data_IF_632375949142
#
_entry.id   IF_632375949142
#
_cell.length_a   1.000
_cell.length_b   1.000
_cell.length_c   1.000
_cell.angle_alpha   90.00
_cell.angle_beta   90.00
_cell.angle_gamma   90.00
#
_symmetry.space_group_name_H-M   'P 1'
#
loop_
_entity.id
_entity.type
_entity.pdbx_description
1 polymer ?
#
# COMPACT_ATOMS: atom_id res chain seq x y z
N UNK A 1 -26.05 -25.12 -31.48
CA UNK A 1 -25.62 -25.74 -29.72
C UNK A 1 -26.42 -24.73 -29.09
N UNK A 2 -27.89 -24.47 -28.69
CA UNK A 2 -28.21 -23.60 -28.30
C UNK A 2 -28.03 -23.61 -26.80
N UNK A 3 -27.84 -22.03 -26.11
CA UNK A 3 -27.03 -21.55 -24.71
C UNK A 3 -28.75 -21.57 -23.75
N UNK A 4 -29.12 -22.23 -22.79
CA UNK A 4 -29.78 -21.93 -22.53
C UNK A 4 -29.36 -21.12 -21.22
N UNK A 5 -29.89 -19.79 -20.74
CA UNK A 5 -29.62 -19.02 -20.10
C UNK A 5 -29.80 -19.16 -18.07
N UNK A 6 -31.05 -19.68 -18.81
CA UNK A 6 -31.80 -20.10 -17.30
C UNK A 6 -31.09 -20.88 -16.22
N UNK A 7 -30.31 -22.06 -17.11
CA UNK A 7 -29.78 -23.44 -16.65
C UNK A 7 -28.56 -22.55 -15.38
N UNK A 8 -27.73 -21.24 -16.54
CA UNK A 8 -26.55 -20.87 -15.79
C UNK A 8 -26.74 -19.65 -14.94
N UNK A 9 -28.18 -19.62 -14.75
CA UNK A 9 -28.81 -18.50 -13.66
C UNK A 9 -28.97 -19.11 -11.90
N UNK A 10 -29.15 -20.14 -11.88
CA UNK A 10 -29.70 -21.36 -11.05
C UNK A 10 -28.88 -21.97 -10.17
N UNK A 11 -27.42 -21.96 -10.54
CA UNK A 11 -26.41 -22.74 -9.97
C UNK A 11 -25.40 -21.51 -9.11
N UNK A 12 -25.64 -20.03 -8.75
CA UNK A 12 -24.65 -19.73 -8.51
C UNK A 12 -25.75 -19.62 -6.79
N UNK A 13 -25.19 -20.08 -5.12
CA UNK A 13 -25.55 -19.42 -4.34
C UNK A 13 -25.96 -18.18 -3.91
N UNK A 14 -27.27 -17.76 -3.89
CA UNK A 14 -27.45 -16.33 -2.89
C UNK A 14 -26.72 -16.07 -2.38
N UNK A 15 -25.79 -14.07 -2.59
CA UNK A 15 -25.70 -13.29 -1.79
C UNK A 15 -26.85 -12.93 -1.54
N UNK A 16 -27.20 -13.06 0.23
CA UNK A 16 -28.38 -12.35 0.96
C UNK A 16 -27.58 -11.50 1.76
N UNK A 17 -27.77 -10.08 1.01
CA UNK A 17 -27.97 -8.69 1.77
C UNK A 17 -28.58 -8.79 2.63
N UNK A 18 -27.91 -8.91 3.77
CA UNK A 18 -28.94 -9.01 5.21
C UNK A 18 -28.62 -7.35 5.70
N UNK A 19 -29.38 -6.33 5.65
CA UNK A 19 -29.85 -5.10 5.97
C UNK A 19 -29.62 -5.13 7.58
N UNK A 20 -28.21 -5.37 8.07
CA UNK A 20 -28.31 -4.99 9.35
C UNK A 20 -28.58 -3.18 10.03
N UNK A 21 -29.21 -3.55 10.64
CA UNK A 21 -29.72 -1.90 11.69
C UNK A 21 -28.58 -1.24 11.85
N UNK A 22 -28.51 -0.12 11.89
CA UNK A 22 -27.38 1.12 12.93
C UNK A 22 -28.12 2.05 12.95
N UNK A 23 -28.10 2.85 13.79
CA UNK A 23 -29.13 3.46 14.77
C UNK A 23 -28.96 4.69 14.11
N UNK A 24 -29.86 6.09 14.20
CA UNK A 24 -30.13 7.07 14.37
C UNK A 24 -29.67 8.31 15.12
N UNK A 25 -29.12 9.16 14.59
CA UNK A 25 -28.44 10.55 15.57
C UNK A 25 -27.98 11.09 14.16
N UNK A 26 -28.44 12.61 14.66
CA UNK A 26 -28.85 14.10 13.96
C UNK A 26 -27.80 14.92 13.02
N UNK A 27 -28.84 15.95 12.05
CA UNK A 27 -28.50 16.62 11.84
C UNK A 27 -27.14 16.87 11.11
N UNK A 28 -27.37 17.68 9.12
CA UNK A 28 -27.78 18.27 8.35
C UNK A 28 -27.92 18.38 7.21
N UNK A 29 -29.15 19.40 6.84
CA UNK A 29 -29.09 19.76 5.06
C UNK A 29 -30.41 19.21 4.88
N UNK A 30 -31.43 19.64 4.41
CA UNK A 30 -32.32 18.97 2.98
C UNK A 30 -32.00 18.20 2.45
N UNK A 31 -32.10 17.50 1.69
CA UNK A 31 -31.99 17.21 0.27
C UNK A 31 -32.74 17.84 -0.85
N UNK A 32 -32.35 18.36 -2.24
CA UNK A 32 -33.31 19.43 -2.78
C UNK A 32 -34.58 19.22 -2.87
N UNK A 33 -35.39 19.85 -2.73
CA UNK A 33 -36.71 19.33 -3.41
C UNK A 33 -37.27 18.86 -4.19
N UNK A 34 -37.38 17.48 -4.26
CA UNK A 34 -38.38 16.52 -5.13
C UNK A 34 -39.55 17.37 -5.63
N UNK A 35 -38.88 17.51 -7.24
CA UNK A 35 -40.03 17.93 -8.33
C UNK A 35 -41.40 16.46 -7.68
N UNK A 36 -41.78 16.59 -6.72
CA UNK A 36 -43.22 15.66 -6.25
C UNK A 36 -44.35 15.60 -7.56
N UNK A 37 -43.63 15.97 -8.57
CA UNK A 37 -44.88 16.45 -9.86
C UNK A 37 -45.13 15.72 -10.94
N UNK A 38 -44.92 13.91 -11.06
CA UNK A 38 -45.18 13.01 -11.77
C UNK A 38 -45.99 12.00 -11.11
N UNK A 39 -45.78 11.64 -10.24
CA UNK A 39 -46.10 9.82 -9.32
C UNK A 39 -48.10 10.20 -9.27
N UNK A 40 -48.29 10.69 -10.25
CA UNK A 40 -50.22 10.78 -10.43
C UNK A 40 -50.14 9.94 -11.25
N UNK A 41 -50.09 8.42 -11.29
CA UNK A 41 -51.18 7.42 -12.43
C UNK A 41 -51.40 6.65 -11.76
N UNK A 42 -52.22 6.09 -11.60
CA UNK A 42 -52.80 4.73 -10.40
C UNK A 42 -52.37 3.66 -11.19
N UNK A 43 -51.80 2.37 -11.04
CA UNK A 43 -51.55 1.12 -11.01
C UNK A 43 -50.49 1.16 -12.64
N UNK A 44 -49.13 1.22 -11.39
CA UNK A 44 -47.86 0.33 -12.30
C UNK A 44 -47.80 -0.88 -11.93
N UNK A 45 -47.93 -1.50 -12.51
CA UNK A 45 -47.38 -3.64 -11.94
C UNK A 45 -46.01 -3.11 -11.70
N UNK A 46 -45.28 -3.74 -10.69
CA UNK A 46 -44.41 -4.03 -10.32
C UNK A 46 -43.49 -4.80 -10.90
N UNK A 47 -42.31 -4.42 -11.72
CA UNK A 47 -41.27 -5.25 -12.62
C UNK A 47 -41.15 -6.52 -12.12
N UNK A 48 -41.44 -7.29 -12.36
CA UNK A 48 -41.26 -8.74 -12.34
C UNK A 48 -40.37 -9.58 -12.94
N UNK A 49 -40.10 -9.25 -13.71
CA UNK A 49 -39.02 -9.52 -15.11
C UNK A 49 -38.00 -8.65 -15.58
N UNK A 50 -36.97 -8.91 -16.16
CA UNK A 50 -35.76 -7.90 -16.56
C UNK A 50 -36.28 -6.79 -17.50
N UNK A 51 -37.46 -7.96 -17.97
CA UNK A 51 -38.43 -6.87 -19.23
C UNK A 51 -39.09 -5.99 -18.85
N UNK A 52 -39.53 -6.25 -17.91
CA UNK A 52 -40.29 -4.93 -17.32
C UNK A 52 -39.72 -3.71 -16.80
N UNK A 53 -38.15 -3.37 -16.80
CA UNK A 53 -37.44 -2.69 -15.88
C UNK A 53 -37.88 -1.40 -16.98
N UNK A 54 -37.93 0.17 -16.42
CA UNK A 54 -37.16 1.21 -17.27
C UNK A 54 -36.07 1.10 -17.93
N UNK A 55 -35.90 1.81 -18.95
CA UNK A 55 -34.89 2.42 -20.03
C UNK A 55 -33.70 2.95 -18.64
N UNK A 56 -34.03 3.71 -18.12
CA UNK A 56 -33.11 4.42 -17.02
C UNK A 56 -33.09 3.63 -16.02
N UNK A 57 -33.63 2.75 -15.85
CA UNK A 57 -33.09 1.18 -14.53
C UNK A 57 -32.02 0.65 -14.98
N UNK A 58 -32.58 0.07 -16.43
CA UNK A 58 -31.30 -0.33 -17.10
C UNK A 58 -29.73 0.35 -17.22
N UNK A 59 -30.05 1.63 -17.82
CA UNK A 59 -28.82 2.45 -17.64
C UNK A 59 -28.03 2.63 -16.42
N UNK A 60 -29.01 2.86 -15.30
CA UNK A 60 -28.27 2.92 -14.22
C UNK A 60 -27.94 1.81 -13.80
N UNK A 61 -28.04 0.30 -13.86
CA UNK A 61 -27.38 -0.55 -13.69
C UNK A 61 -26.21 -0.95 -14.59
N UNK A 62 -26.33 -0.47 -15.86
CA UNK A 62 -25.17 -0.54 -16.47
C UNK A 62 -24.19 0.27 -15.91
N UNK A 63 -24.39 1.51 -15.15
CA UNK A 63 -23.24 2.06 -15.02
C UNK A 63 -22.29 1.29 -13.61
N UNK A 64 -23.21 0.52 -12.66
CA UNK A 64 -22.34 -0.83 -12.82
C UNK A 64 -21.68 -2.24 -12.87
N UNK A 65 -21.90 -2.18 -14.23
CA UNK A 65 -21.41 -3.15 -14.79
C UNK A 65 -19.82 -2.70 -15.11
N UNK A 66 -19.17 -4.00 -14.83
CA UNK A 66 -17.74 -3.86 -15.17
C UNK A 66 -17.53 -3.82 -16.42
N UNK A 67 -15.90 -2.66 -17.07
CA UNK A 67 -15.80 -2.85 -18.18
C UNK A 67 -15.43 -3.75 -18.97
N UNK A 68 -15.66 -5.12 -18.72
CA UNK A 68 -15.07 -5.96 -19.00
C UNK A 68 -16.27 -6.85 -19.90
N UNK A 69 -17.41 -6.16 -19.06
CA UNK A 69 -18.79 -7.16 -19.51
C UNK A 69 -20.11 -6.29 -19.95
N UNK A 70 -19.77 -4.98 -20.25
CA UNK A 70 -20.21 -4.23 -20.94
C UNK A 70 -20.98 -4.58 -22.60
N UNK A 71 -20.50 -5.38 -23.11
CA UNK A 71 -20.65 -5.78 -24.32
C UNK A 71 -21.37 -6.53 -23.86
N UNK A 72 -20.96 -7.96 -23.59
CA UNK A 72 -21.88 -8.95 -23.41
C UNK A 72 -23.54 -8.35 -22.56
N UNK A 73 -23.58 -7.15 -21.78
CA UNK A 73 -24.55 -7.20 -21.26
C UNK A 73 -25.34 -6.16 -22.13
N UNK A 74 -24.55 -5.06 -22.74
CA UNK A 74 -25.56 -4.59 -23.74
C UNK A 74 -26.41 -5.65 -25.06
N UNK A 75 -25.78 -6.61 -25.57
CA UNK A 75 -26.26 -7.15 -26.52
C UNK A 75 -27.46 -8.35 -26.14
N UNK A 76 -27.74 -8.40 -24.31
CA UNK A 76 -28.87 -9.06 -24.07
C UNK A 76 -30.00 -8.87 -25.06
N UNK A 77 -30.48 -7.62 -25.50
CA UNK A 77 -31.70 -7.47 -26.10
C UNK A 77 -31.26 -6.11 -26.65
N UNK A 78 -32.12 -5.69 -27.88
CA UNK A 78 -32.31 -4.04 -28.82
C UNK A 78 -32.36 -3.04 -27.71
N UNK A 79 -33.33 -2.51 -26.82
CA UNK A 79 -33.49 -2.01 -25.54
C UNK A 79 -32.41 -2.00 -24.42
N UNK A 80 -31.48 -2.88 -24.46
CA UNK A 80 -30.68 -2.62 -23.24
C UNK A 80 -29.21 -1.77 -24.19
N UNK A 81 -29.04 -2.35 -25.64
CA UNK A 81 -28.20 -2.33 -26.69
C UNK A 81 -28.47 -0.46 -26.38
N UNK A 82 -29.51 0.43 -26.70
CA UNK A 82 -29.65 1.29 -26.97
C UNK A 82 -29.26 2.16 -24.96
N UNK A 83 -30.10 1.69 -24.11
CA UNK A 83 -29.66 2.15 -22.97
C UNK A 83 -28.61 2.44 -22.32
N UNK A 84 -27.74 1.32 -23.10
CA UNK A 84 -26.17 1.30 -22.27
C UNK A 84 -25.23 2.13 -23.66
N UNK A 85 -26.01 2.72 -24.49
CA UNK A 85 -25.40 3.85 -25.47
C UNK A 85 -23.83 4.45 -24.95
N UNK A 86 -23.81 5.08 -23.79
CA UNK A 86 -22.87 6.27 -23.10
C UNK A 86 -21.82 5.17 -22.50
N UNK A 87 -22.06 3.80 -21.93
CA UNK A 87 -21.23 2.91 -21.44
C UNK A 87 -20.35 2.08 -22.25
N UNK A 88 -21.09 2.02 -23.49
CA UNK A 88 -20.42 1.47 -24.74
C UNK A 88 -19.26 2.24 -25.26
N UNK A 89 -19.88 3.51 -25.45
CA UNK A 89 -18.87 4.65 -25.73
C UNK A 89 -17.66 4.43 -24.73
N UNK A 90 -17.92 4.55 -23.48
CA UNK A 90 -16.60 4.15 -22.71
C UNK A 90 -15.57 3.26 -23.23
N UNK A 91 -16.27 1.74 -23.32
CA UNK A 91 -15.95 0.74 -23.58
C UNK A 91 -14.98 0.83 -24.52
N UNK A 92 -15.45 1.90 -25.37
CA UNK A 92 -14.83 1.58 -27.35
C UNK A 92 -13.13 2.42 -26.34
N UNK A 93 -13.35 3.70 -25.63
CA UNK A 93 -12.33 4.10 -25.26
C UNK A 93 -11.34 3.65 -24.99
N UNK A 94 -12.03 2.49 -23.65
CA UNK A 94 -11.07 1.91 -23.15
C UNK A 94 -10.11 0.76 -23.49
N UNK A 95 -11.15 -0.10 -24.70
CA UNK A 95 -10.48 -0.67 -25.25
C UNK A 95 -9.22 -0.20 -26.42
N UNK A 96 -9.04 0.98 -27.13
CA UNK A 96 -8.65 2.02 -27.69
C UNK A 96 -6.79 2.02 -26.39
N UNK A 97 -7.68 2.13 -25.60
CA UNK A 97 -6.65 2.64 -24.64
C UNK A 97 -5.65 1.29 -24.13
N UNK A 98 -6.29 0.49 -24.11
CA UNK A 98 -5.64 -0.89 -24.13
C UNK A 98 -4.51 -0.82 -25.22
N UNK A 99 -4.85 -0.60 -26.94
CA UNK A 99 -3.94 -0.74 -27.72
C UNK A 99 -3.56 0.29 -28.10
N UNK A 100 -2.94 1.88 -27.33
CA UNK A 100 -2.31 2.67 -27.47
C UNK A 100 -0.95 1.88 -27.67
N UNK A 101 -0.14 2.56 -28.54
CA UNK A 101 1.14 2.12 -28.83
C UNK A 101 2.21 3.37 -29.04
N UNK A 102 1.77 4.58 -29.34
CA UNK A 102 2.73 5.72 -29.54
C UNK A 102 2.19 7.08 -28.76
N UNK A 103 3.00 7.96 -28.27
CA UNK A 103 2.44 8.91 -27.52
C UNK A 103 1.45 9.96 -28.42
N UNK A 104 1.53 10.11 -29.43
CA UNK A 104 0.50 10.41 -30.71
C UNK A 104 -0.74 9.55 -30.02
N UNK A 105 -0.67 8.16 -30.47
CA UNK A 105 -2.13 7.64 -30.39
C UNK A 105 -2.76 8.02 -28.90
N UNK A 106 -1.87 7.87 -27.74
CA UNK A 106 -2.54 8.59 -26.43
C UNK A 106 -3.16 10.17 -26.54
N UNK A 107 -2.76 10.67 -27.09
CA UNK A 107 -2.85 11.84 -27.30
C UNK A 107 -3.99 12.18 -27.84
N UNK A 108 -3.87 12.09 -29.00
CA UNK A 108 -5.20 11.47 -30.17
C UNK A 108 -6.40 11.45 -29.37
N UNK A 109 -6.24 10.05 -28.11
CA UNK A 109 -7.59 9.17 -27.83
C UNK A 109 -7.80 10.32 -26.62
N UNK A 110 -6.99 11.39 -25.52
CA UNK A 110 -7.10 12.05 -24.57
C UNK A 110 -7.65 12.98 -25.34
N UNK A 111 -7.53 13.78 -26.16
CA UNK A 111 -8.13 14.87 -26.65
C UNK A 111 -9.72 14.27 -27.35
N UNK A 112 -9.64 13.26 -28.02
CA UNK A 112 -11.10 12.85 -28.45
C UNK A 112 -11.72 12.29 -27.25
N UNK A 113 -11.86 11.99 -25.72
CA UNK A 113 -12.19 11.71 -24.90
C UNK A 113 -12.56 13.11 -24.40
N UNK A 114 -11.60 13.99 -23.92
CA UNK A 114 -12.45 15.24 -23.75
C UNK A 114 -13.47 16.27 -24.29
N UNK A 115 -13.44 15.69 -25.55
CA UNK A 115 -14.58 16.53 -26.65
C UNK A 115 -15.89 15.68 -26.55
N UNK A 116 -15.92 14.75 -25.99
CA UNK A 116 -16.84 13.46 -26.09
C UNK A 116 -17.87 13.09 -25.08
N UNK A 117 -17.19 13.03 -24.02
CA UNK A 117 -17.52 12.32 -22.73
C UNK A 117 -17.82 13.26 -21.96
N UNK A 118 -19.00 13.43 -21.69
CA UNK A 118 -19.29 14.85 -20.94
C UNK A 118 -19.38 14.70 -19.65
N UNK A 119 -18.96 13.51 -18.50
CA UNK A 119 -19.07 13.31 -17.27
C UNK A 119 -17.13 13.08 -17.05
N UNK A 120 -16.76 13.62 -16.03
CA UNK A 120 -15.38 12.91 -16.04
C UNK A 120 -15.07 12.10 -15.59
N UNK A 121 -16.20 11.51 -14.69
CA UNK A 121 -16.52 10.09 -14.22
C UNK A 121 -15.74 9.06 -15.34
N UNK A 122 -16.83 9.49 -16.37
CA UNK A 122 -16.17 8.37 -18.00
C UNK A 122 -14.93 8.46 -18.10
N UNK A 123 -13.71 9.23 -17.69
CA UNK A 123 -12.80 9.11 -17.82
C UNK A 123 -11.93 8.39 -17.45
N UNK A 124 -12.59 7.49 -16.12
CA UNK A 124 -11.55 6.69 -14.92
C UNK A 124 -11.01 5.39 -15.47
N UNK A 125 -11.76 4.66 -16.06
CA UNK A 125 -11.45 3.24 -16.74
C UNK A 125 -11.22 3.63 -17.97
N UNK A 126 -10.73 4.33 -19.15
CA UNK A 126 -9.85 4.72 -20.32
C UNK A 126 -8.52 4.87 -19.77
N UNK A 127 -8.41 6.36 -18.40
CA UNK A 127 -7.16 6.42 -18.20
C UNK A 127 -6.67 5.60 -17.15
N UNK A 128 -7.46 4.44 -16.31
CA UNK A 128 -6.46 3.24 -16.25
C UNK A 128 -5.93 2.51 -16.67
N UNK A 129 -6.15 2.29 -18.02
CA UNK A 129 -6.41 1.49 -18.96
C UNK A 129 -5.06 2.13 -19.46
N UNK A 130 -5.05 3.31 -20.01
CA UNK A 130 -3.77 4.11 -20.17
C UNK A 130 -2.43 3.98 -19.70
N UNK A 131 -2.96 3.87 -18.40
CA UNK A 131 -1.80 4.15 -16.95
C UNK A 131 -0.80 2.66 -16.97
N UNK A 132 -1.72 1.71 -17.52
CA UNK A 132 -1.60 0.29 -17.31
C UNK A 132 -0.65 -0.42 -18.85
N UNK A 133 -1.32 0.55 -20.04
CA UNK A 133 -0.85 0.59 -21.23
C UNK A 133 0.99 1.38 -20.81
N UNK A 134 1.49 2.48 -20.20
CA UNK A 134 2.70 3.15 -19.61
C UNK A 134 3.58 2.16 -19.97
N UNK A 135 3.40 1.12 -19.16
CA UNK A 135 5.15 0.45 -19.23
C UNK A 135 5.25 0.08 -20.44
N UNK A 136 4.52 -0.40 -21.77
CA UNK A 136 4.38 -0.76 -23.18
C UNK A 136 4.79 0.40 -23.94
N UNK A 137 4.68 1.45 -23.38
CA UNK A 137 5.66 2.38 -24.60
C UNK A 137 6.68 2.96 -24.40
N UNK A 138 7.41 3.20 -25.65
CA UNK A 138 8.89 3.57 -25.99
C UNK A 138 9.22 4.32 -24.91
N UNK A 139 10.37 4.21 -24.63
CA UNK A 139 11.11 5.14 -23.16
C UNK A 139 10.96 6.42 -23.42
N UNK A 140 11.20 6.91 -24.19
CA UNK A 140 11.20 8.65 -24.99
C UNK A 140 9.62 9.12 -24.70
N UNK A 141 8.85 8.67 -24.57
CA UNK A 141 7.41 8.99 -24.49
C UNK A 141 6.58 8.46 -23.60
N UNK A 142 7.43 7.84 -22.30
CA UNK A 142 6.42 7.49 -21.39
C UNK A 142 6.64 8.65 -20.12
N UNK A 143 7.40 9.83 -20.32
CA UNK A 143 7.82 10.86 -19.40
C UNK A 143 6.19 12.14 -19.93
N UNK A 144 6.01 12.33 -20.98
CA UNK A 144 5.15 13.08 -21.33
C UNK A 144 3.86 12.26 -21.59
N UNK A 145 3.77 11.00 -21.75
CA UNK A 145 2.19 10.11 -20.87
C UNK A 145 1.91 10.45 -20.14
N UNK A 146 3.10 9.80 -19.07
CA UNK A 146 2.66 10.10 -17.45
C UNK A 146 1.99 11.79 -17.53
N UNK A 147 2.80 12.71 -17.63
CA UNK A 147 2.48 14.18 -17.12
C UNK A 147 0.79 14.20 -17.79
N UNK A 148 0.50 13.60 -19.36
CA UNK A 148 -0.53 13.38 -19.59
C UNK A 148 -2.00 13.23 -18.98
N UNK A 149 -1.46 11.71 -18.58
CA UNK A 149 -2.50 10.85 -18.14
C UNK A 149 -2.49 11.74 -16.70
N UNK A 150 -1.27 12.11 -15.55
CA UNK A 150 -1.58 12.41 -14.31
C UNK A 150 -2.39 14.08 -14.46
N UNK A 151 -2.48 14.54 -15.22
CA UNK A 151 -3.50 15.64 -15.54
C UNK A 151 -4.70 15.63 -15.37
N UNK A 152 -4.74 14.67 -16.42
CA UNK A 152 -6.25 14.26 -17.11
C UNK A 152 -6.80 13.50 -15.69
N UNK A 153 -6.08 13.07 -15.20
CA UNK A 153 -6.78 12.34 -13.99
C UNK A 153 -7.01 13.28 -12.40
N UNK A 154 -6.14 14.67 -12.68
CA UNK A 154 -6.83 15.28 -11.83
C UNK A 154 -8.21 16.09 -11.86
N UNK A 155 -8.84 16.21 -12.72
CA UNK A 155 -9.70 16.22 -13.54
C UNK A 155 -10.72 15.43 -13.25
N UNK A 156 -10.55 14.74 -13.00
CA UNK A 156 -11.27 13.13 -12.35
C UNK A 156 -12.33 12.79 -10.79
N UNK A 157 -13.30 13.50 -10.10
CA UNK A 157 -13.61 12.67 -8.84
C UNK A 157 -12.53 11.85 -8.30
N UNK A 158 -12.81 11.51 -7.15
CA UNK A 158 -12.37 10.11 -6.65
C UNK A 158 -11.25 9.29 -7.14
N UNK A 159 -11.86 8.20 -8.21
CA UNK A 159 -11.19 7.49 -8.80
C UNK A 159 -10.04 8.06 -9.63
N UNK A 160 -9.80 9.62 -9.88
CA UNK A 160 -8.61 10.73 -10.49
C UNK A 160 -7.57 10.28 -9.38
N UNK A 161 -7.56 10.69 -8.04
CA UNK A 161 -7.11 10.30 -7.43
C UNK A 161 -6.07 9.03 -7.28
N UNK A 162 -7.09 8.18 -7.26
CA UNK A 162 -6.52 6.44 -7.66
C UNK A 162 -5.81 6.17 -8.33
N UNK A 163 -5.94 6.74 -9.74
CA UNK A 163 -5.25 6.73 -10.83
C UNK A 163 -3.44 7.46 -10.93
N UNK A 164 -3.18 8.70 -9.72
CA UNK A 164 -2.26 9.54 -9.69
C UNK A 164 -1.79 8.40 -8.66
N UNK A 165 -2.06 8.43 -7.62
CA UNK A 165 -1.34 6.96 -6.87
C UNK A 165 -0.82 6.29 -7.50
N UNK A 166 -1.80 5.38 -8.47
CA UNK A 166 -1.08 4.15 -9.00
C UNK A 166 0.12 4.70 -10.26
N UNK A 167 0.01 6.11 -10.49
CA UNK A 167 1.09 6.32 -11.40
C UNK A 167 2.09 6.57 -10.28
N UNK A 168 2.11 7.39 -9.73
CA UNK A 168 3.22 7.86 -8.23
C UNK A 168 3.70 5.90 -8.22
N UNK A 169 3.31 5.49 -7.71
CA UNK A 169 3.62 4.15 -8.10
C UNK A 169 4.86 3.70 -8.70
N UNK A 170 4.95 3.81 -9.92
CA UNK A 170 5.34 3.54 -11.22
C UNK A 170 6.99 3.64 -10.95
N UNK A 171 7.01 5.16 -10.37
CA UNK A 171 8.29 5.89 -9.97
C UNK A 171 9.86 4.73 -10.28
N UNK A 172 9.41 3.56 -9.78
CA UNK A 172 10.84 2.38 -10.29
C UNK A 172 10.50 1.54 -11.87
N UNK A 173 9.82 2.09 -12.77
CA UNK A 173 9.73 1.97 -14.13
C UNK A 173 10.42 2.81 -14.47
N UNK A 174 10.71 4.00 -14.22
CA UNK A 174 11.77 5.14 -14.96
C UNK A 174 12.79 5.09 -14.34
N UNK A 175 13.91 4.36 -15.12
CA UNK A 175 15.18 3.68 -15.16
C UNK A 175 16.40 4.79 -14.66
N UNK A 176 16.02 5.81 -14.89
CA UNK A 176 16.97 7.47 -15.17
C UNK A 176 16.06 8.16 -14.38
N UNK A 177 17.00 8.90 -12.87
CA UNK A 177 16.66 9.70 -12.05
C UNK A 177 16.21 11.03 -12.50
N UNK A 178 16.71 11.73 -13.53
CA UNK A 178 16.63 12.79 -14.06
C UNK A 178 15.03 12.93 -14.63
N UNK A 179 14.80 11.85 -15.12
CA UNK A 179 13.03 11.54 -15.86
C UNK A 179 12.19 11.74 -14.71
N UNK A 180 12.70 10.66 -13.84
CA UNK A 180 11.87 10.89 -12.60
C UNK A 180 11.66 11.72 -11.81
N UNK A 181 13.04 12.98 -11.80
CA UNK A 181 13.07 14.42 -10.96
C UNK A 181 11.73 15.11 -11.68
N UNK A 182 12.32 14.99 -13.11
CA UNK A 182 10.95 16.06 -13.32
C UNK A 182 9.56 15.95 -13.51
N UNK A 183 9.45 14.56 -13.01
CA UNK A 183 7.99 13.66 -13.06
C UNK A 183 7.36 13.73 -11.66
N UNK A 184 8.69 13.91 -10.64
CA UNK A 184 7.91 14.13 -9.65
C UNK A 184 7.55 15.61 -8.94
N UNK A 185 8.55 16.75 -9.91
CA UNK A 185 8.66 18.24 -9.49
C UNK A 185 6.99 18.54 -10.21
N UNK A 186 6.84 17.90 -11.49
CA UNK A 186 5.86 18.25 -11.86
C UNK A 186 4.24 17.53 -11.15
N UNK A 187 4.87 16.63 -10.97
CA UNK A 187 3.34 16.14 -9.84
C UNK A 187 3.19 16.52 -8.52
N UNK A 188 4.23 17.07 -7.79
CA UNK A 188 4.16 17.79 -6.78
C UNK A 188 3.40 19.32 -6.81
N UNK A 189 4.24 20.03 -8.23
CA UNK A 189 3.18 21.23 -8.33
C UNK A 189 1.51 21.22 -8.81
N UNK A 190 1.18 20.13 -9.13
CA UNK A 190 0.22 19.93 -9.53
C UNK A 190 -1.02 19.16 -8.54
N UNK A 191 -0.11 18.32 -7.06
CA UNK A 191 -1.12 18.01 -6.02
C UNK A 191 -0.99 19.44 -4.86
N UNK A 192 0.23 20.35 -5.18
CA UNK A 192 0.37 21.50 -4.39
C UNK A 192 -1.23 22.51 -4.33
N UNK A 193 -1.65 22.18 -5.33
CA UNK A 193 -2.64 23.20 -5.94
C UNK A 193 -4.39 23.02 -5.67
N UNK A 194 -4.27 21.77 -4.90
CA UNK A 194 -5.45 20.71 -3.86
C UNK A 194 -5.95 21.55 -2.92
N UNK A 195 -6.84 21.52 -2.33
CA UNK A 195 -7.64 22.08 -1.19
C UNK A 195 -7.19 21.31 -0.13
N UNK A 196 -7.06 22.17 1.08
CA UNK A 196 -7.06 21.34 2.25
C UNK A 196 -8.62 20.17 2.22
N UNK A 197 -8.28 19.39 2.75
CA UNK A 197 -9.53 18.51 3.18
C UNK A 197 -10.17 17.41 1.79
N UNK A 198 -8.91 17.38 0.39
CA UNK A 198 -9.41 16.89 -0.52
C UNK A 198 -8.42 15.39 -0.18
N UNK A 199 -8.90 13.76 -1.11
CA UNK A 199 -7.85 12.71 -1.28
C UNK A 199 -6.67 13.33 -2.14
N UNK A 200 -5.75 13.13 -1.50
CA UNK A 200 -4.12 13.14 -1.53
C UNK A 200 -3.25 12.56 -2.03
N UNK A 201 -2.30 12.72 -2.99
CA UNK A 201 -1.37 11.99 -2.86
C UNK A 201 0.29 12.04 -2.46
N UNK A 202 0.54 12.65 -1.22
CA UNK A 202 1.29 13.13 -0.64
C UNK A 202 2.44 11.37 0.08
N UNK A 203 1.50 11.02 0.56
CA UNK A 203 2.49 9.56 1.12
C UNK A 203 2.69 9.22 0.00
N UNK A 204 2.03 8.79 -1.47
CA UNK A 204 2.69 8.22 -2.76
C UNK A 204 3.79 8.84 -3.18
N UNK A 205 3.64 10.52 -3.25
CA UNK A 205 4.46 11.47 -3.76
C UNK A 205 6.31 11.54 -2.55
N UNK A 206 5.69 11.11 -1.54
CA UNK A 206 6.73 11.10 -0.39
C UNK A 206 7.99 9.15 -0.83
N UNK A 207 6.67 8.29 -0.94
CA UNK A 207 7.83 6.98 -1.09
C UNK A 207 8.40 7.25 -2.98
N UNK A 208 7.83 8.38 -3.84
CA UNK A 208 8.64 8.40 -4.88
C UNK A 208 9.83 9.22 -4.76
N UNK A 209 10.13 9.51 -3.29
CA UNK A 209 11.65 10.17 -2.87
C UNK A 209 12.98 8.74 -3.04
N UNK A 210 11.83 7.46 -2.55
CA UNK A 210 13.23 6.91 -2.53
C UNK A 210 13.82 6.44 -3.91
N UNK A 211 13.17 6.45 -4.93
CA UNK A 211 13.27 6.06 -6.44
C UNK A 211 15.17 6.79 -6.19
N UNK A 212 15.33 8.02 -5.89
CA UNK A 212 16.55 8.84 -6.08
C UNK A 212 17.91 8.08 -5.39
N UNK A 213 18.97 7.73 -6.20
CA UNK A 213 19.56 7.50 -6.07
C UNK A 213 20.32 7.33 -4.25
N UNK A 214 20.58 5.89 -3.63
CA UNK A 214 21.78 6.31 -2.41
C UNK A 214 23.01 6.29 -2.48
N UNK A 215 23.82 6.46 -3.87
CA UNK A 215 24.95 6.20 -4.17
C UNK A 215 25.43 8.09 -4.76
N UNK A 216 24.30 8.31 -4.97
CA UNK A 216 24.54 10.04 -4.85
C UNK A 216 24.19 10.78 -4.05
N UNK A 217 24.89 10.85 -2.92
CA UNK A 217 24.49 11.03 -1.68
C UNK A 217 24.52 12.94 -1.83
N UNK A 218 23.74 13.41 -1.19
CA UNK A 218 22.96 14.75 -1.24
C UNK A 218 23.10 15.49 -2.58
N UNK A 219 22.66 15.45 -3.97
CA UNK A 219 21.87 16.56 -4.75
C UNK A 219 21.32 17.20 -3.92
N UNK A 220 21.98 18.30 -3.92
CA UNK A 220 20.43 20.17 -3.40
C UNK A 220 19.25 19.59 -3.90
N UNK A 221 18.84 19.06 -4.97
CA UNK A 221 17.74 18.61 -5.61
C UNK A 221 17.25 17.88 -4.66
N UNK A 222 17.34 16.35 -3.65
CA UNK A 222 16.88 15.48 -3.03
C UNK A 222 16.40 16.21 -1.55
N UNK A 223 17.77 17.24 -1.05
CA UNK A 223 17.59 17.63 0.22
C UNK A 223 15.71 18.77 0.17
N UNK A 224 16.07 19.22 -0.98
CA UNK A 224 14.82 20.29 -0.98
C UNK A 224 13.64 19.81 -1.30
N UNK A 225 13.57 18.57 -1.75
CA UNK A 225 12.33 18.10 -1.71
C UNK A 225 11.73 17.17 -0.45
N UNK A 226 12.80 16.77 0.09
CA UNK A 226 12.99 16.23 1.37
C UNK A 226 12.22 17.22 2.31
N UNK A 227 12.90 18.44 2.12
CA UNK A 227 12.38 19.67 3.28
C UNK A 227 10.65 20.46 2.58
N UNK A 228 10.83 20.59 1.27
CA UNK A 228 9.42 20.96 0.66
C UNK A 228 8.30 19.63 1.48
N UNK A 229 8.47 18.08 1.34
CA UNK A 229 7.38 17.75 2.53
C UNK A 229 7.83 17.59 3.41
N UNK A 230 8.69 17.79 4.15
CA UNK A 230 8.61 18.13 6.02
C UNK A 230 7.64 18.98 6.01
N UNK A 231 8.53 20.08 5.86
CA UNK A 231 7.41 21.57 5.63
C UNK A 231 5.74 21.20 5.67
N UNK A 232 5.47 20.88 4.81
CA UNK A 232 4.51 19.88 4.64
C UNK A 232 3.10 19.29 5.36
N UNK A 233 4.22 18.37 6.37
CA UNK A 233 3.63 17.28 6.98
C UNK A 233 2.51 18.04 8.23
N UNK A 234 2.96 19.39 8.83
CA UNK A 234 1.85 19.48 9.54
C UNK A 234 0.65 20.25 9.32
N UNK A 235 0.52 20.42 8.17
CA UNK A 235 -1.02 20.56 7.26
C UNK A 235 -1.52 19.60 6.52
N UNK A 236 -1.28 18.09 7.21
CA UNK A 236 -1.91 17.38 6.58
C UNK A 236 -2.24 16.49 7.80
N UNK A 237 -3.45 15.41 6.94
CA UNK A 237 -4.21 14.94 8.05
C UNK A 237 -3.58 13.94 8.81
N UNK A 238 -3.90 13.49 9.84
CA UNK A 238 -3.34 12.31 10.96
C UNK A 238 -3.41 11.19 10.14
N UNK A 239 -3.93 10.43 8.90
CA UNK A 239 -3.89 9.39 8.14
C UNK A 239 -2.82 9.64 7.37
N UNK A 240 -2.74 11.22 7.32
CA UNK A 240 -1.44 11.10 5.56
C UNK A 240 0.03 11.25 7.01
N UNK A 241 -0.35 12.53 7.91
CA UNK A 241 0.98 12.15 8.51
C UNK A 241 1.42 11.04 9.07
N UNK A 242 0.64 9.69 9.60
CA UNK A 242 1.09 8.26 10.24
C UNK A 242 1.49 7.26 8.62
N UNK A 243 1.56 7.93 7.72
CA UNK A 243 1.99 7.18 6.67
C UNK A 243 3.20 7.86 6.16
N UNK A 244 3.63 8.97 6.29
CA UNK A 244 4.67 10.08 5.43
C UNK A 244 5.49 9.58 6.49
N UNK A 245 5.46 9.79 7.65
CA UNK A 245 6.42 9.74 8.73
C UNK A 245 7.36 9.06 8.43
N UNK A 246 7.04 7.48 8.58
CA UNK A 246 7.90 6.11 8.30
C UNK A 246 8.62 6.24 7.57
N UNK A 247 7.99 7.20 6.25
CA UNK A 247 8.71 7.12 5.00
C UNK A 247 9.93 8.07 5.04
N UNK A 248 9.67 9.08 5.17
CA UNK A 248 10.45 10.37 5.75
C UNK A 248 11.47 10.25 6.34
N UNK A 249 11.43 9.25 7.66
CA UNK A 249 12.33 8.64 8.56
C UNK A 249 13.66 7.26 7.78
N UNK A 250 12.80 6.38 7.11
CA UNK A 250 13.59 5.38 5.97
C UNK A 250 14.30 6.44 5.27
N UNK A 251 13.98 7.83 4.76
CA UNK A 251 15.00 8.29 3.61
C UNK A 251 15.58 9.14 4.26
N UNK A 252 15.66 9.15 5.51
CA UNK A 252 17.35 9.65 6.17
C UNK A 252 18.56 9.21 5.51
N UNK A 253 18.22 8.09 4.84
CA UNK A 253 19.40 6.85 4.67
C UNK A 253 19.97 7.53 3.15
N UNK A 254 19.43 8.49 2.42
CA UNK A 254 19.69 9.00 1.46
C UNK A 254 20.75 10.49 1.70
N UNK A 255 20.68 10.88 2.69
CA UNK A 255 21.48 11.81 3.23
C UNK A 255 22.95 11.19 3.54
N UNK A 256 24.10 12.27 3.27
CA UNK A 256 25.63 11.76 3.84
C UNK A 256 24.95 10.48 5.74
N UNK A 257 25.50 10.03 6.04
CA UNK A 257 26.00 9.76 7.79
C UNK A 257 26.66 10.74 8.02
N UNK A 258 27.37 11.68 7.50
CA UNK A 258 28.10 12.52 8.30
C UNK A 258 27.33 13.62 8.42
N UNK A 259 26.39 13.77 7.63
CA UNK A 259 25.49 15.17 7.53
C UNK A 259 24.74 15.89 9.07
N UNK A 260 25.59 16.61 9.29
CA UNK A 260 25.04 17.28 10.65
C UNK A 260 23.55 17.51 11.06
N UNK A 261 22.85 17.50 9.52
CA UNK A 261 21.51 17.76 9.77
C UNK A 261 20.31 16.52 10.20
N UNK A 262 21.22 15.41 10.33
CA UNK A 262 20.72 14.16 10.18
C UNK A 262 19.71 13.96 11.55
N UNK A 263 20.73 14.59 12.93
CA UNK A 263 19.85 14.27 14.19
C UNK A 263 18.82 15.10 14.61
N UNK A 264 18.91 16.29 13.84
CA UNK A 264 18.31 17.12 13.97
C UNK A 264 16.73 17.08 13.36
N UNK A 265 16.78 16.66 11.82
CA UNK A 265 15.38 15.48 11.00
C UNK A 265 15.19 14.79 11.77
N UNK A 266 15.95 13.51 12.46
CA UNK A 266 15.33 12.75 13.56
C UNK A 266 14.35 13.32 14.37
N UNK A 267 14.90 14.15 15.39
CA UNK A 267 14.33 14.71 16.40
C UNK A 267 13.14 15.56 16.18
N UNK A 268 12.76 16.21 14.96
CA UNK A 268 11.87 16.75 14.11
C UNK A 268 10.87 15.62 14.19
N UNK A 269 11.34 14.69 13.26
CA UNK A 269 10.24 13.45 12.79
C UNK A 269 9.55 13.10 13.78
N UNK A 270 10.53 13.04 15.72
CA UNK A 270 9.69 12.05 16.61
C UNK A 270 8.76 13.30 17.00
N UNK A 271 9.64 14.29 17.22
CA UNK A 271 8.36 15.65 17.64
C UNK A 271 6.92 15.79 16.91
N UNK A 272 7.35 15.21 15.60
CA UNK A 272 5.91 15.42 14.83
C UNK A 272 5.37 14.36 14.99
N UNK A 273 5.58 13.03 14.91
CA UNK A 273 5.19 11.90 15.27
C UNK A 273 4.21 11.55 16.54
N UNK A 274 4.92 12.08 17.44
CA UNK A 274 4.44 12.42 19.03
C UNK A 274 3.05 13.42 19.44
N UNK A 275 2.98 14.04 18.33
CA UNK A 275 1.84 15.56 18.38
C UNK A 275 0.34 14.45 17.16
N UNK A 276 0.78 13.01 16.89
CA UNK A 276 -0.28 12.32 16.41
C UNK A 276 -0.68 11.44 17.52
N UNK A 277 -2.40 11.56 17.68
CA UNK A 277 -2.80 10.95 18.44
C UNK A 277 -2.67 8.93 18.71
N UNK A 278 -2.15 8.48 19.74
CA UNK A 278 -1.75 7.47 20.01
C UNK A 278 -2.24 6.21 19.42
N UNK A 279 -3.21 6.38 18.74
CA UNK A 279 -3.84 4.99 17.72
C UNK A 279 -2.81 5.03 16.60
N UNK A 280 -2.08 6.08 16.03
CA UNK A 280 -1.29 6.30 15.17
C UNK A 280 -0.04 6.44 15.25
N UNK A 281 0.35 6.16 16.03
CA UNK A 281 1.81 6.28 16.96
C UNK A 281 2.68 5.05 16.27
N UNK A 282 2.21 4.00 16.22
CA UNK A 282 3.02 2.77 16.35
C UNK A 282 4.28 2.55 15.42
N UNK A 283 3.93 2.84 14.04
CA UNK A 283 4.13 2.34 12.53
C UNK A 283 5.67 4.17 12.66
N UNK A 284 5.36 5.44 13.57
CA UNK A 284 6.42 6.24 13.46
C UNK A 284 7.26 5.85 14.58
N UNK A 285 6.93 5.05 15.74
CA UNK A 285 8.06 4.10 16.76
C UNK A 285 8.96 3.41 16.14
N UNK A 286 8.48 2.46 15.28
CA UNK A 286 8.91 1.77 14.89
C UNK A 286 10.09 2.04 14.17
N UNK A 287 9.98 3.19 12.77
CA UNK A 287 10.70 3.49 11.43
C UNK A 287 11.52 4.39 12.30
N UNK A 288 11.38 5.66 13.47
CA UNK A 288 12.34 6.38 14.18
C UNK A 288 13.20 5.14 15.20
N UNK A 289 12.83 4.54 15.41
CA UNK A 289 13.96 3.05 16.54
C UNK A 289 14.53 2.57 15.31
N UNK A 290 14.26 1.91 14.21
CA UNK A 290 15.05 1.21 12.85
C UNK A 290 16.36 1.81 12.65
N UNK A 291 16.09 3.32 12.26
CA UNK A 291 17.21 4.06 11.59
C UNK A 291 18.33 4.25 12.47
N UNK A 292 17.88 4.01 14.20
CA UNK A 292 18.94 4.65 14.88
C UNK A 292 20.56 4.18 14.11
N UNK A 293 20.56 3.37 13.64
CA UNK A 293 22.31 2.69 13.46
C UNK A 293 23.06 4.17 12.15
N UNK A 294 22.02 4.87 11.97
CA UNK A 294 22.37 6.19 11.02
C UNK A 294 22.64 7.42 11.77
N UNK A 295 22.01 7.63 12.74
CA UNK A 295 22.76 8.43 13.66
C UNK A 295 24.05 8.65 14.17
N UNK A 296 25.15 9.51 14.80
CA UNK A 296 25.86 9.58 15.00
C UNK A 296 26.46 8.66 16.05
N UNK A 297 27.16 7.45 16.29
CA UNK A 297 27.51 6.44 17.59
C UNK A 297 27.49 7.06 18.91
N UNK A 298 28.00 8.07 19.49
CA UNK A 298 27.42 8.40 20.64
C UNK A 298 26.13 8.80 21.32
N UNK A 299 25.35 9.18 20.06
CA UNK A 299 24.06 9.46 20.44
C UNK A 299 22.72 7.93 20.38
N UNK A 300 23.27 6.87 19.85
CA UNK A 300 22.56 5.66 19.09
C UNK A 300 21.87 5.00 20.43
N UNK A 301 22.48 4.97 21.59
CA UNK A 301 22.21 4.45 22.58
C UNK A 301 21.11 5.08 23.21
N UNK A 302 21.12 5.91 23.74
CA UNK A 302 20.28 7.17 23.95
C UNK A 302 18.64 7.30 22.84
N UNK A 303 18.91 7.76 22.07
CA UNK A 303 18.04 7.94 20.84
C UNK A 303 17.03 6.29 20.86
N UNK A 304 18.11 5.07 20.78
CA UNK A 304 17.17 3.81 21.27
C UNK A 304 16.31 3.59 22.37
N UNK A 305 16.46 3.68 23.52
CA UNK A 305 16.35 3.78 24.69
C UNK A 305 14.95 4.91 24.56
N UNK A 306 14.95 5.81 24.10
CA UNK A 306 13.97 6.93 24.36
C UNK A 306 12.73 6.55 23.16
N UNK A 307 13.03 6.04 22.01
CA UNK A 307 12.04 5.42 21.02
C UNK A 307 11.38 4.10 21.53
N UNK A 308 12.74 3.24 22.27
CA UNK A 308 12.05 1.92 22.93
C UNK A 308 10.89 2.83 23.65
N UNK A 309 11.26 3.29 24.93
CA UNK A 309 10.08 3.71 26.16
C UNK A 309 8.78 4.21 25.56
N UNK A 310 9.24 5.08 24.66
CA UNK A 310 7.67 5.73 23.96
C UNK A 310 7.37 4.78 23.15
N UNK A 311 7.45 3.56 22.40
CA UNK A 311 6.77 2.80 21.71
C UNK A 311 5.80 1.39 23.14
N UNK A 312 7.05 0.77 23.97
CA UNK A 312 6.79 0.36 24.82
C UNK A 312 4.88 1.00 25.72
N UNK A 313 5.38 2.55 25.69
CA UNK A 313 4.20 3.16 26.42
C UNK A 313 2.83 3.26 25.47
N UNK A 314 2.88 3.11 24.41
CA UNK A 314 1.52 3.21 23.24
C UNK A 314 0.70 1.59 23.70
N UNK A 315 -0.48 2.02 23.35
CA UNK A 315 -1.87 0.57 23.27
C UNK A 315 -0.69 -0.45 22.27
N UNK A 316 -1.17 -1.56 22.38
CA UNK A 316 -1.01 -2.99 22.87
C UNK A 316 -0.96 -3.43 20.68
N UNK A 317 -2.04 -2.65 20.22
CA UNK A 317 -2.30 -2.68 19.14
C UNK A 317 -1.09 -1.51 18.44
N UNK A 318 -0.33 -0.85 18.96
CA UNK A 318 0.56 0.14 17.96
C UNK A 318 1.31 -0.37 18.59
N UNK A 319 2.43 -0.78 19.94
CA UNK A 319 3.08 -1.06 19.91
C UNK A 319 3.63 -2.52 19.17
N UNK A 320 2.48 -3.70 18.87
CA UNK A 320 2.81 -4.57 17.90
C UNK A 320 3.14 -4.00 16.54
N UNK A 321 2.25 -3.07 16.31
CA UNK A 321 3.04 -1.88 14.57
C UNK A 321 4.29 -1.88 15.37
N UNK A 322 5.31 -1.09 15.81
CA UNK A 322 6.37 -0.62 16.25
C UNK A 322 7.26 -1.65 16.40
N UNK A 323 6.52 -2.56 17.13
CA UNK A 323 7.70 -4.00 16.75
C UNK A 323 8.51 -4.72 15.58
N UNK A 324 7.49 -4.33 14.65
CA UNK A 324 7.75 -4.76 13.52
C UNK A 324 8.86 -4.01 12.60
N UNK A 325 9.61 -3.34 12.98
CA UNK A 325 10.34 -2.32 13.18
C UNK A 325 11.30 -2.14 14.09
N UNK A 326 10.99 -1.72 14.98
CA UNK A 326 12.00 -1.39 15.93
C UNK A 326 13.29 -2.35 16.33
N UNK A 327 13.27 -3.62 16.48
CA UNK A 327 13.94 -4.09 16.66
C UNK A 327 15.99 -4.06 16.11
N UNK A 328 14.97 -3.72 14.57
CA UNK A 328 16.13 -3.47 13.68
C UNK A 328 17.31 -2.46 14.18
N UNK A 329 16.78 -1.69 14.64
CA UNK A 329 17.52 -0.89 15.10
C UNK A 329 18.47 -1.27 16.61
N UNK A 330 18.36 -2.54 16.80
CA UNK A 330 19.38 -3.03 18.00
C UNK A 330 21.33 -2.98 17.17
N UNK A 331 20.91 -2.85 15.71
CA UNK A 331 22.68 -3.03 14.91
C UNK A 331 23.29 -2.31 15.27
N UNK A 332 22.88 -0.89 15.57
CA UNK A 332 23.12 0.41 16.00
C UNK A 332 23.84 0.57 17.57
N UNK A 333 23.76 -0.70 18.25
CA UNK A 333 24.32 -1.02 19.52
C UNK A 333 25.12 -1.88 19.94
N UNK A 334 26.10 -1.55 20.50
CA UNK A 334 27.13 -2.14 21.04
C UNK A 334 26.69 -3.74 21.88
N UNK A 335 27.09 -5.15 21.44
CA UNK A 335 26.66 -6.24 21.79
C UNK A 335 25.75 -6.63 22.86
N UNK A 336 26.61 -5.94 24.23
CA UNK A 336 26.20 -5.96 25.22
C UNK A 336 24.64 -4.93 25.71
N UNK A 337 24.73 -3.65 25.02
CA UNK A 337 23.53 -3.70 25.03
C UNK A 337 22.21 -3.72 23.99
N UNK A 338 22.95 -4.80 22.95
CA UNK A 338 21.85 -5.64 22.23
C UNK A 338 20.78 -6.40 23.29
N UNK A 339 21.94 -6.79 23.85
CA UNK A 339 21.38 -8.10 24.90
C UNK A 339 20.33 -7.37 26.21
N UNK A 340 20.81 -6.61 26.32
CA UNK A 340 19.76 -5.87 27.74
C UNK A 340 18.74 -4.95 27.11
N UNK A 341 18.66 -4.86 25.98
CA UNK A 341 17.58 -3.78 24.89
C UNK A 341 16.57 -5.33 24.47
N UNK A 342 17.02 -6.13 24.05
CA UNK A 342 16.36 -7.53 23.96
C UNK A 342 15.65 -7.91 24.59
N UNK A 343 16.20 -8.21 26.17
CA UNK A 343 15.77 -8.79 27.36
C UNK A 343 14.53 -7.66 27.46
N UNK A 344 14.22 -6.61 27.83
CA UNK A 344 13.30 -5.29 27.67
C UNK A 344 12.30 -5.87 26.71
N UNK A 345 13.01 -6.20 25.44
CA UNK A 345 11.43 -5.82 24.44
C UNK A 345 10.87 -7.40 24.82
N UNK A 346 11.40 -8.36 25.14
CA UNK A 346 11.13 -9.73 25.10
C UNK A 346 9.80 -9.70 26.74
N UNK A 347 9.60 -9.06 27.45
CA UNK A 347 8.99 -9.23 28.37
C UNK A 347 8.04 -8.43 28.51
N UNK A 348 7.70 -8.06 26.99
CA UNK A 348 6.84 -7.09 26.99
C UNK A 348 5.85 -7.66 25.26
N UNK A 349 6.63 -8.65 25.15
CA UNK A 349 6.06 -9.56 24.21
C UNK A 349 4.64 -10.43 24.04
N UNK A 350 4.20 -10.94 25.44
CA UNK A 350 2.92 -10.78 25.79
C UNK A 350 1.93 -10.23 25.35
N UNK A 351 2.49 -8.65 24.96
CA UNK A 351 1.32 -7.94 24.94
C UNK A 351 0.95 -7.55 23.62
N UNK A 352 1.16 -8.69 22.82
CA UNK A 352 1.65 -8.49 21.35
C UNK A 352 -0.15 -9.49 20.68
N UNK A 353 -1.06 -8.74 20.37
CA UNK A 353 -2.25 -8.98 20.03
C UNK A 353 -2.42 -10.46 18.76
N UNK A 354 -3.03 -11.42 19.08
CA UNK A 354 -3.11 -12.83 18.21
C UNK A 354 -3.03 -12.06 16.82
N UNK A 355 -4.06 -10.96 16.32
CA UNK A 355 -3.63 -10.80 15.02
C UNK A 355 -2.31 -10.22 14.25
N UNK A 356 -1.65 -9.66 15.12
CA UNK A 356 -0.54 -9.48 14.68
C UNK A 356 0.92 -9.96 15.24
N UNK A 357 0.53 -11.35 15.73
CA UNK A 357 2.01 -12.11 16.35
C UNK A 357 2.97 -12.72 15.17
N UNK A 358 2.45 -12.36 13.85
CA UNK A 358 2.53 -12.81 12.72
C UNK A 358 4.07 -11.79 12.04
N UNK A 359 3.37 -9.72 12.36
CA UNK A 359 4.36 -9.17 12.03
C UNK A 359 5.08 -8.84 12.94
N UNK A 360 5.10 -9.49 14.31
CA UNK A 360 5.96 -8.79 15.26
C UNK A 360 7.08 -9.65 15.57
N UNK A 361 6.50 -11.22 14.92
CA UNK A 361 7.73 -12.12 14.60
C UNK A 361 8.70 -11.70 13.58
N UNK A 362 8.37 -11.34 12.23
CA UNK A 362 9.19 -10.75 11.43
C UNK A 362 9.73 -9.63 11.73
N UNK A 363 9.33 -8.49 12.73
CA UNK A 363 10.26 -7.41 12.93
C UNK A 363 11.14 -7.62 13.92
N UNK A 364 11.04 -9.04 14.81
CA UNK A 364 12.19 -9.47 15.53
C UNK A 364 12.96 -10.56 14.57
N UNK A 365 12.73 -11.64 13.51
CA UNK A 365 13.49 -12.33 12.79
C UNK A 365 14.28 -11.38 11.99
N UNK A 366 14.18 -10.13 11.54
CA UNK A 366 14.59 -9.58 10.10
C UNK A 366 15.82 -8.88 11.28
N UNK A 367 16.45 -8.92 12.38
CA UNK A 367 17.69 -8.31 13.18
C UNK A 367 18.51 -9.42 13.40
N UNK A 368 18.33 -10.51 13.15
CA UNK A 368 19.14 -12.29 13.26
C UNK A 368 20.43 -11.58 12.66
N UNK A 369 20.47 -11.55 11.78
CA UNK A 369 21.67 -11.24 10.85
C UNK A 369 22.91 -10.37 11.28
N UNK A 370 22.03 -9.72 12.20
CA UNK A 370 22.90 -8.67 12.90
C UNK A 370 23.65 -8.71 14.12
N UNK A 371 23.34 -9.86 14.40
CA UNK A 371 23.57 -10.30 16.06
C UNK A 371 24.57 -11.10 16.07
N UNK A 372 25.31 -11.68 16.76
CA UNK A 372 26.04 -12.71 17.35
C UNK A 372 25.07 -14.53 17.12
N UNK A 373 26.21 -15.04 17.74
CA UNK A 373 25.32 -16.65 17.10
C UNK A 373 24.33 -16.62 18.51
N UNK A 374 24.69 -16.20 19.53
CA UNK A 374 24.11 -16.90 21.08
C UNK A 374 22.73 -15.93 20.91
N UNK A 375 22.84 -14.16 20.65
CA UNK A 375 21.49 -13.48 20.54
C UNK A 375 20.67 -13.69 19.47
N UNK A 376 21.33 -14.50 18.46
CA UNK A 376 20.61 -15.15 17.29
C UNK A 376 19.64 -15.77 16.96
N UNK A 377 20.81 -16.64 18.21
CA UNK A 377 19.51 -18.33 18.69
C UNK A 377 18.15 -17.57 19.44
N UNK A 378 18.27 -16.87 20.73
CA UNK A 378 17.91 -16.12 21.46
C UNK A 378 16.53 -15.63 20.56
N UNK A 379 16.67 -14.70 19.94
CA UNK A 379 16.02 -13.95 18.52
C UNK A 379 14.87 -15.12 17.54
N UNK A 380 15.74 -16.10 17.40
CA UNK A 380 14.95 -17.68 16.72
C UNK A 380 13.88 -17.74 17.89
N UNK A 381 14.06 -18.17 18.89
CA UNK A 381 13.24 -18.99 20.13
C UNK A 381 11.98 -17.84 19.89
N UNK A 382 12.08 -16.53 20.48
CA UNK A 382 11.02 -15.49 20.65
C UNK A 382 10.31 -14.92 19.67
N UNK A 383 10.93 -15.60 17.85
CA UNK A 383 10.38 -14.72 17.07
C UNK A 383 9.08 -15.69 16.95
N UNK A 384 9.30 -17.12 16.95
CA UNK A 384 9.15 -18.51 16.73
C UNK A 384 8.00 -18.73 17.82
N UNK A 385 8.23 -18.17 19.35
CA UNK A 385 6.75 -18.67 20.06
C UNK A 385 5.81 -17.36 20.01
N UNK A 386 5.95 -16.35 19.32
CA UNK A 386 4.97 -15.72 18.95
C UNK A 386 4.35 -16.47 18.10
N UNK A 387 4.63 -17.29 17.44
CA UNK A 387 3.93 -18.23 16.61
C UNK A 387 3.57 -19.80 16.52
N UNK A 388 3.61 -19.61 18.05
CA UNK A 388 3.03 -21.01 18.34
C UNK A 388 1.38 -21.19 18.33
N UNK A 389 1.08 -22.53 18.02
CA UNK A 389 -0.54 -22.89 17.76
C UNK A 389 -0.37 -22.15 16.15
N UNK A 390 0.41 -21.74 14.94
CA UNK A 390 0.70 -21.44 13.52
C UNK A 390 0.58 -23.06 13.26
N UNK A 391 -0.25 -22.96 11.86
CA UNK A 391 -0.16 -24.05 10.92
C UNK A 391 1.29 -23.96 9.78
N UNK A 392 1.09 -24.79 8.88
CA UNK A 392 2.40 -24.63 8.05
C UNK A 392 2.64 -23.71 6.88
N UNK A 393 1.20 -23.12 6.66
CA UNK A 393 1.16 -22.06 5.21
C UNK A 393 2.00 -20.57 6.45
N UNK A 394 1.51 -20.55 7.28
CA UNK A 394 2.04 -19.67 8.61
C UNK A 394 3.72 -19.73 8.17
N UNK A 395 4.11 -20.49 9.13
CA UNK A 395 5.51 -20.96 8.59
C UNK A 395 6.41 -20.42 7.86
N UNK A 396 5.98 -21.08 6.09
CA UNK A 396 5.84 -20.89 4.92
C UNK A 396 6.21 -19.50 4.45
N UNK A 397 4.92 -18.39 4.66
CA UNK A 397 4.73 -16.95 4.42
C UNK A 397 5.80 -16.46 5.45
N UNK A 398 6.04 -16.64 6.54
CA UNK A 398 7.41 -16.20 7.51
C UNK A 398 8.52 -16.20 6.87
N UNK A 399 8.81 -17.52 6.28
CA UNK A 399 10.21 -18.06 5.60
C UNK A 399 10.67 -17.26 4.56
N UNK A 400 9.55 -17.24 3.80
CA UNK A 400 9.23 -16.55 2.40
C UNK A 400 9.31 -15.01 2.53
N UNK A 401 8.83 -14.36 3.79
CA UNK A 401 9.12 -12.66 3.80
C UNK A 401 10.45 -12.35 4.71
N UNK A 402 10.98 -13.28 5.13
CA UNK A 402 12.44 -13.48 5.68
C UNK A 402 13.06 -13.85 4.11
N UNK A 403 12.73 -14.04 3.28
CA UNK A 403 14.17 -14.36 2.17
C UNK A 403 13.68 -13.30 1.22
N UNK A 404 12.38 -12.64 1.07
CA UNK A 404 12.17 -11.22 0.26
C UNK A 404 12.83 -10.19 0.99
N UNK A 405 13.23 -10.23 2.32
CA UNK A 405 14.34 -9.47 2.97
C UNK A 405 15.61 -9.75 3.18
N UNK A 406 15.97 -10.93 2.22
CA UNK A 406 17.87 -10.65 2.53
C UNK A 406 18.09 -11.51 3.29
N UNK A 407 17.63 -11.61 4.60
CA UNK A 407 17.75 -11.89 6.13
C UNK A 407 18.15 -13.26 6.14
N UNK A 408 17.50 -14.13 5.22
CA UNK A 408 17.97 -15.86 5.54
C UNK A 408 19.18 -15.94 4.46
N UNK A 409 19.87 -15.36 3.45
CA UNK A 409 20.73 -14.96 2.51
C UNK A 409 21.95 -14.68 2.85
N UNK A 410 21.57 -13.77 4.13
CA UNK A 410 22.17 -13.23 4.84
C UNK A 410 23.31 -13.91 6.15
N UNK A 411 22.58 -14.78 6.41
CA UNK A 411 23.11 -15.56 7.82
C UNK A 411 24.27 -16.39 7.35
N UNK A 412 25.27 -16.12 8.41
CA UNK A 412 26.49 -17.50 8.14
C UNK A 412 26.37 -18.61 8.31
N UNK A 413 27.03 -19.48 8.60
CA UNK A 413 26.52 -20.83 8.52
C UNK A 413 26.48 -21.50 9.74
N UNK A 414 27.14 -20.74 10.66
CA UNK A 414 26.31 -21.53 11.72
C UNK A 414 25.15 -20.68 12.58
N UNK A 415 24.57 -19.24 12.59
CA UNK A 415 23.75 -18.91 12.43
C UNK A 415 22.45 -19.48 11.37
N UNK A 416 23.00 -20.19 10.52
CA UNK A 416 22.38 -21.21 9.57
C UNK A 416 21.50 -22.23 10.07
N UNK A 417 22.80 -23.01 10.99
CA UNK A 417 22.71 -24.17 12.09
C UNK A 417 21.62 -23.34 12.75
N UNK A 418 21.92 -22.71 13.76
CA UNK A 418 20.75 -22.25 14.61
C UNK A 418 19.50 -22.17 13.93
N UNK A 419 19.30 -21.26 13.14
CA UNK A 419 18.20 -21.10 12.47
C UNK A 419 17.19 -22.43 12.20
N UNK A 420 17.91 -23.56 11.30
CA UNK A 420 17.54 -24.93 11.10
C UNK A 420 17.13 -25.57 12.12
N UNK A 421 17.86 -25.60 13.57
CA UNK A 421 17.54 -26.43 14.63
C UNK A 421 16.47 -25.72 15.57
N UNK A 422 15.93 -24.01 15.31
CA UNK A 422 14.79 -23.59 15.79
C UNK A 422 13.59 -23.99 14.90
N UNK A 423 13.64 -23.82 13.84
CA UNK A 423 12.53 -24.46 13.14
C UNK A 423 12.05 -25.56 13.10
N UNK A 424 13.24 -26.51 13.04
CA UNK A 424 12.93 -27.61 13.31
C UNK A 424 12.39 -28.01 14.65
N UNK A 425 12.09 -27.38 15.68
CA UNK A 425 11.71 -28.05 17.19
C UNK A 425 10.73 -26.86 17.22
N UNK A 426 10.54 -25.94 16.34
CA UNK A 426 8.69 -25.19 16.33
C UNK A 426 8.24 -26.31 15.67
N UNK A 427 8.54 -27.00 14.44
CA UNK A 427 7.85 -27.91 13.57
C UNK A 427 7.49 -29.12 14.39
N UNK A 428 8.69 -29.18 15.60
CA UNK A 428 7.84 -30.70 16.46
C UNK A 428 6.60 -30.42 17.33
N UNK A 429 7.08 -28.83 17.75
CA UNK A 429 5.91 -28.49 18.94
C UNK A 429 4.74 -28.07 18.87
N UNK A 430 5.05 -27.65 17.37
CA UNK A 430 3.42 -27.32 16.89
C UNK A 430 2.37 -29.19 15.58
N UNK A 431 3.75 -30.09 15.69
CA UNK A 431 3.20 -31.36 15.79
C UNK A 431 2.98 -31.34 14.21
N UNK A 432 3.39 -30.50 13.48
CA UNK A 432 3.93 -30.48 12.06
C UNK A 432 3.55 -32.15 11.52
N UNK A 433 2.50 -32.43 10.44
CA UNK A 433 2.88 -33.65 9.79
C UNK A 433 4.02 -33.82 8.95
N UNK A 434 4.58 -34.92 8.82
CA UNK A 434 5.35 -35.50 8.07
C UNK A 434 5.23 -34.74 6.69
N UNK A 435 4.34 -34.99 5.79
CA UNK A 435 4.45 -34.47 4.41
C UNK A 435 4.73 -32.73 5.02
N UNK A 436 4.20 -32.02 5.83
CA UNK A 436 4.52 -30.84 5.86
C UNK A 436 5.84 -30.46 6.21
N UNK A 437 6.16 -31.07 7.15
CA UNK A 437 7.63 -30.81 7.25
C UNK A 437 8.63 -30.91 6.87
N UNK A 438 8.71 -31.95 5.56
CA UNK A 438 8.80 -32.45 4.29
C UNK A 438 9.13 -31.13 3.27
N UNK A 439 7.89 -30.82 3.33
CA UNK A 439 7.84 -29.49 2.14
C UNK A 439 8.57 -28.17 2.90
N UNK A 440 8.51 -28.07 3.97
CA UNK A 440 9.55 -27.02 4.49
C UNK A 440 11.16 -27.22 4.35
N UNK A 441 11.41 -28.70 4.74
CA UNK A 441 12.37 -29.22 4.88
C UNK A 441 12.95 -29.19 3.13
N UNK A 442 11.89 -29.37 2.27
CA UNK A 442 12.67 -29.05 0.70
C UNK A 442 12.50 -27.97 0.46
N UNK A 443 12.24 -27.07 0.94
CA UNK A 443 12.38 -25.16 0.36
C UNK A 443 13.61 -24.71 1.40
N UNK A 444 14.10 -25.58 1.89
CA UNK A 444 15.23 -24.73 2.71
C UNK A 444 16.14 -24.09 1.69
N UNK A 445 16.97 -24.89 0.51
CA UNK A 445 17.88 -24.49 -0.59
C UNK A 445 17.21 -22.82 -0.98
N UNK A 446 16.05 -22.93 -1.18
CA UNK A 446 15.23 -21.66 -2.19
C UNK A 446 15.17 -20.53 -1.34
N UNK A 447 14.90 -21.08 0.59
CA UNK A 447 14.78 -20.29 1.51
C UNK A 447 16.41 -19.48 1.36
N UNK A 448 17.43 -19.85 1.56
CA UNK A 448 18.76 -19.77 1.80
C UNK A 448 18.99 -18.98 0.54
N UNK A 449 18.37 -19.31 -1.14
CA UNK A 449 19.17 -18.40 -2.34
C UNK A 449 18.62 -16.86 -1.74
N UNK A 450 19.36 -16.08 -2.67
CA UNK A 450 18.99 -14.55 -3.33
C UNK A 450 17.82 -14.70 -3.97
N UNK A 451 17.03 -13.86 -3.40
CA UNK A 451 15.65 -13.39 -3.98
C UNK A 451 15.97 -13.12 -5.30
N UNK A 452 15.04 -13.37 -6.18
CA UNK A 452 14.99 -13.10 -8.11
C UNK A 452 14.66 -11.76 -8.03
#
# INVERSE_FOLDING_TARGET
MEFDLNTALNDSPAYVCTLASVPSSTASSPPPQLARAAWANPRVKQPTTYQDLPTEVIARIGDYVPIQDVIPFSTVNRRTYHAMQTRRLVHSYWQRAQQAVSRESVNQLLNEMDGTLANPAQHAEPLDALRQRLRALPEGDRADVFKRVFAAAQRIPQDGVQIQKALLLMHRDFAYDRVWTELFDFAYALVEQRKPGQDNVWPELALGLSNFSIHTPDTPHFAQRYYALLARLPSLSVAEQEQIIPTMCRLLLKFSQSDPRVPQLHTLLQDYALRLPPPHQGSSAGALGSYIWFLPEAEQPVRYAQVRDWALSLPDDQWAVALRHLPAGLDGLPTRQQEQELALLERHLARVPAAQRVSAALGLLRCVSLMNDTLAQRVWQQGLSLLKGADEATLWKVLNELRVHWVLSELNNRQWKVAMNEITRFMETNQFSAPAQARIRNGIPWFKSVPD
#
